data_IF_720507281622
#
_entry.id   IF_720507281622
#
_cell.length_a   1.000
_cell.length_b   1.000
_cell.length_c   1.000
_cell.angle_alpha   90.00
_cell.angle_beta   90.00
_cell.angle_gamma   90.00
#
_symmetry.space_group_name_H-M   'P 1'
#
loop_
_entity.id
_entity.type
_entity.pdbx_description
1 polymer ?
#
# COMPACT_ATOMS: atom_id res chain seq x y z
N UNK A 1 -2.84 7.36 -19.04
CA UNK A 1 -5.07 7.48 -18.85
C UNK A 1 -5.22 7.64 -20.40
N UNK A 2 -4.59 8.59 -21.46
CA UNK A 2 -5.42 9.58 -22.71
C UNK A 2 -6.28 10.48 -21.81
N UNK A 3 -6.90 10.72 -20.86
CA UNK A 3 -7.50 11.15 -20.41
C UNK A 3 -6.38 13.08 -20.28
N UNK A 4 -7.56 13.86 -21.09
CA UNK A 4 -6.50 15.06 -20.75
C UNK A 4 -6.90 15.77 -19.37
N UNK A 5 -6.15 16.44 -18.69
CA UNK A 5 -6.07 17.09 -17.48
C UNK A 5 -7.09 17.48 -16.43
N UNK A 6 -7.47 18.72 -17.85
CA UNK A 6 -8.91 19.74 -17.89
C UNK A 6 -10.06 18.55 -17.86
N UNK A 7 -10.14 17.47 -18.21
CA UNK A 7 -10.94 16.37 -17.70
C UNK A 7 -11.41 15.64 -16.61
N UNK A 8 -10.25 16.13 -15.73
CA UNK A 8 -10.40 15.23 -13.79
C UNK A 8 -11.20 16.39 -13.35
N UNK A 9 -11.88 15.97 -12.72
CA UNK A 9 -12.91 16.93 -11.90
C UNK A 9 -13.11 16.69 -10.60
N UNK A 10 -12.39 15.66 -10.05
CA UNK A 10 -11.70 15.42 -8.60
C UNK A 10 -10.51 14.84 -8.02
N UNK A 11 -9.68 14.54 -7.08
CA UNK A 11 -8.63 13.74 -6.46
C UNK A 11 -8.61 14.09 -4.80
N UNK A 12 -8.44 12.27 -4.97
CA UNK A 12 -8.35 12.09 -3.69
C UNK A 12 -7.17 11.44 -3.26
N UNK A 13 -6.33 11.67 -1.90
CA UNK A 13 -5.10 10.79 -1.78
C UNK A 13 -5.02 10.42 -0.48
N UNK A 14 -3.93 9.13 -0.13
CA UNK A 14 -4.34 8.76 0.72
C UNK A 14 -2.93 9.17 1.42
N UNK A 15 -2.14 10.09 2.61
CA UNK A 15 -1.10 10.64 3.20
C UNK A 15 -1.53 10.35 4.87
N UNK A 16 -0.48 9.87 5.29
CA UNK A 16 -0.76 9.45 6.93
C UNK A 16 0.30 10.12 7.61
N UNK A 17 1.85 10.38 7.21
CA UNK A 17 2.39 11.20 8.10
C UNK A 17 3.12 12.33 7.09
N UNK A 18 2.38 13.80 8.07
CA UNK A 18 2.66 14.91 7.41
C UNK A 18 4.19 15.00 7.55
N UNK A 19 4.90 15.59 7.19
CA UNK A 19 6.09 16.00 6.85
C UNK A 19 6.74 17.24 7.16
N UNK A 20 5.69 18.25 6.67
CA UNK A 20 5.42 19.41 6.54
C UNK A 20 4.51 20.41 6.60
N UNK A 21 4.07 21.64 6.68
CA UNK A 21 2.67 22.23 6.57
C UNK A 21 2.09 22.33 5.32
N UNK A 22 2.85 21.71 4.43
CA UNK A 22 2.46 21.66 2.74
C UNK A 22 1.66 20.44 2.57
N UNK A 23 1.64 19.25 3.37
CA UNK A 23 1.28 17.87 3.37
C UNK A 23 0.01 17.72 3.70
N UNK A 24 -0.59 18.89 4.67
CA UNK A 24 -1.83 18.57 4.77
C UNK A 24 -2.75 18.78 3.80
N UNK A 25 -2.27 19.86 2.11
CA UNK A 25 -2.79 19.93 1.30
C UNK A 25 -2.56 19.07 -0.37
N UNK A 26 -1.93 17.77 0.41
CA UNK A 26 -0.94 17.24 -0.77
C UNK A 26 -1.63 17.01 -1.68
N UNK A 27 -2.71 16.29 -1.64
CA UNK A 27 -3.92 16.17 -3.09
C UNK A 27 -4.12 17.29 -3.86
N UNK A 28 -4.39 18.74 -3.40
CA UNK A 28 -4.60 19.92 -4.00
C UNK A 28 -2.97 19.96 -4.51
N UNK A 29 -2.50 20.00 -4.28
CA UNK A 29 -1.06 20.27 -4.29
C UNK A 29 -0.24 19.49 -5.78
N UNK A 30 -0.95 18.47 -6.10
CA UNK A 30 -1.18 17.28 -6.91
C UNK A 30 -1.58 17.56 -7.95
N UNK A 31 -2.78 17.43 -7.47
CA UNK A 31 -4.00 18.06 -8.83
C UNK A 31 -3.32 19.35 -9.54
N UNK A 32 -3.44 20.63 -8.90
CA UNK A 32 -2.82 21.62 -9.49
C UNK A 32 -1.28 21.70 -10.13
N UNK A 33 -0.44 20.45 -9.57
CA UNK A 33 1.17 20.59 -10.02
C UNK A 33 0.51 19.51 -11.24
N UNK A 34 -0.10 18.49 -11.24
CA UNK A 34 -0.54 17.76 -12.72
C UNK A 34 -1.81 18.83 -13.73
N UNK A 35 -1.74 20.05 -13.50
CA UNK A 35 -2.78 20.41 -14.43
C UNK A 35 -3.90 20.47 -14.29
N UNK A 36 -4.35 20.03 -13.45
CA UNK A 36 -6.07 19.47 -13.09
C UNK A 36 -6.59 21.16 -13.32
N UNK A 37 -8.34 21.76 -13.56
CA UNK A 37 -8.37 22.71 -13.25
C UNK A 37 -8.48 23.29 -11.66
N UNK A 38 -8.47 24.19 -11.79
CA UNK A 38 -8.45 24.98 -10.34
C UNK A 38 -9.93 24.91 -9.55
N UNK A 39 -11.34 24.80 -10.65
CA UNK A 39 -12.35 24.03 -10.09
C UNK A 39 -12.60 23.02 -9.39
N UNK A 40 -11.51 21.65 -9.83
CA UNK A 40 -11.34 20.78 -9.12
C UNK A 40 -11.02 20.49 -7.91
N UNK A 41 -12.20 20.09 -6.78
CA UNK A 41 -11.84 19.86 -5.66
C UNK A 41 -10.56 18.81 -5.18
N UNK A 42 -10.19 18.69 -4.43
CA UNK A 42 -9.34 17.73 -3.68
C UNK A 42 -9.13 17.22 -2.30
N UNK A 43 -9.54 16.04 -1.61
CA UNK A 43 -9.10 15.96 -0.61
C UNK A 43 -8.50 14.84 -0.15
N UNK A 44 -7.76 14.74 1.18
CA UNK A 44 -6.92 13.86 1.58
C UNK A 44 -7.56 12.51 2.37
N UNK A 45 -7.05 11.61 3.06
CA UNK A 45 -8.09 10.24 3.80
C UNK A 45 -6.29 10.08 4.65
N UNK A 46 -6.75 9.42 5.54
CA UNK A 46 -6.09 9.05 6.31
C UNK A 46 -6.30 7.82 6.91
N UNK A 47 -6.27 6.09 6.66
CA UNK A 47 -6.93 5.08 6.87
C UNK A 47 -5.66 4.21 7.65
N UNK A 48 -4.19 4.78 7.94
CA UNK A 48 -3.02 4.47 7.78
C UNK A 48 -2.39 3.40 6.78
N UNK A 49 -2.06 2.11 6.60
CA UNK A 49 -2.00 1.50 5.56
C UNK A 49 -2.85 1.51 4.54
N UNK A 50 -3.98 1.40 4.92
CA UNK A 50 -5.17 1.56 4.06
C UNK A 50 -5.20 3.01 2.77
N UNK A 51 -4.48 3.83 3.11
CA UNK A 51 -4.80 5.43 2.63
C UNK A 51 -4.80 4.82 0.84
N UNK A 52 -4.34 4.43 0.47
CA UNK A 52 -3.96 4.79 -1.21
C UNK A 52 -4.73 3.58 -1.52
N UNK A 53 -5.85 2.67 -1.38
CA UNK A 53 -6.86 1.79 -1.63
C UNK A 53 -7.91 2.32 -1.48
N UNK A 54 -8.08 3.06 0.30
CA UNK A 54 -9.12 4.07 0.13
C UNK A 54 -9.46 5.28 -0.26
N UNK A 55 -8.91 5.79 -0.56
CA UNK A 55 -8.42 7.28 -1.98
C UNK A 55 -8.85 6.31 -3.32
N UNK A 56 -8.37 5.28 -3.50
CA UNK A 56 -9.28 4.78 -4.82
C UNK A 56 -11.13 4.47 -4.77
N UNK A 57 -11.11 3.54 -3.58
CA UNK A 57 -12.67 3.82 -3.15
C UNK A 57 -13.42 4.65 -3.52
N UNK A 58 -12.50 5.93 -2.31
CA UNK A 58 -13.64 7.16 -2.30
C UNK A 58 -14.06 7.71 -3.27
N UNK A 59 -12.70 8.06 -4.06
CA UNK A 59 -13.04 8.22 -5.56
C UNK A 59 -14.30 7.63 -6.49
N UNK A 60 -13.98 6.21 -6.26
CA UNK A 60 -15.03 5.17 -6.69
C UNK A 60 -16.52 5.99 -6.32
N UNK A 61 -16.36 5.83 -4.84
CA UNK A 61 -18.07 6.07 -4.27
C UNK A 61 -18.24 7.63 -4.88
N UNK A 62 -18.01 8.93 -5.29
CA UNK A 62 -18.34 10.00 -5.96
C UNK A 62 -18.47 9.80 -7.19
N UNK A 63 -17.55 9.06 -8.24
CA UNK A 63 -18.04 8.69 -9.27
C UNK A 63 -19.31 7.71 -9.35
N UNK A 64 -19.93 7.09 -8.36
CA UNK A 64 -20.83 6.18 -8.53
C UNK A 64 -22.56 7.01 -8.24
N UNK A 65 -21.69 8.20 -7.12
CA UNK A 65 -22.98 9.02 -6.74
C UNK A 65 -23.40 10.04 -7.86
N UNK A 66 -22.79 10.64 -8.81
CA UNK A 66 -22.53 10.79 -9.74
C UNK A 66 -21.90 12.65 -9.08
N UNK A 67 -20.75 12.88 -8.20
CA UNK A 67 -20.68 13.81 -7.50
C UNK A 67 -19.41 14.59 -8.56
N UNK A 68 -18.69 13.72 -9.25
CA UNK A 68 -18.10 13.91 -10.55
C UNK A 68 -18.01 12.64 -11.34
N UNK A 69 -17.56 12.44 -12.76
CA UNK A 69 -17.52 11.37 -13.85
C UNK A 69 -16.08 11.19 -13.47
N UNK A 70 -14.76 11.79 -13.33
CA UNK A 70 -13.72 11.21 -13.65
C UNK A 70 -12.64 12.16 -12.58
N UNK A 71 -12.17 11.18 -11.69
CA UNK A 71 -10.99 11.49 -10.66
C UNK A 71 -9.63 11.05 -10.46
N UNK A 72 -8.85 11.65 -10.10
CA UNK A 72 -7.52 11.52 -9.95
C UNK A 72 -7.25 10.98 -8.26
N UNK A 73 -7.04 9.39 -8.29
CA UNK A 73 -6.97 8.62 -7.42
C UNK A 73 -5.41 8.51 -6.58
N UNK A 74 -4.82 8.17 -5.63
CA UNK A 74 -3.71 7.88 -5.32
C UNK A 74 -3.25 8.32 -3.96
N UNK A 75 -1.92 7.50 -3.73
CA UNK A 75 -1.09 8.56 -2.57
C UNK A 75 0.13 8.28 -2.21
N UNK A 76 0.54 8.91 -1.36
CA UNK A 76 1.81 9.89 -1.11
C UNK A 76 2.12 9.46 0.07
N UNK A 77 3.75 9.55 0.54
CA UNK A 77 4.02 8.85 1.41
C UNK A 77 5.72 9.41 1.37
N UNK A 78 6.30 10.14 2.34
CA UNK A 78 7.61 10.66 2.65
C UNK A 78 8.34 9.79 3.99
N UNK A 79 7.95 8.80 4.19
CA UNK A 79 8.41 7.90 5.74
C UNK A 79 9.97 8.63 6.20
N UNK A 80 10.96 8.80 5.42
CA UNK A 80 12.41 9.50 5.26
C UNK A 80 12.06 10.70 5.72
N UNK A 81 11.02 11.41 6.16
CA UNK A 81 11.16 12.39 6.96
C UNK A 81 10.06 12.72 7.80
N UNK A 82 9.87 11.92 8.16
CA UNK A 82 9.20 11.76 9.37
C UNK A 82 9.30 12.86 10.50
N UNK A 83 8.37 13.65 10.52
CA UNK A 83 9.10 14.79 12.27
C UNK A 83 8.73 14.31 13.30
N UNK A 84 9.72 15.08 14.26
CA UNK A 84 9.34 15.07 15.39
C UNK A 84 8.79 15.89 16.00
N UNK A 85 7.33 15.24 17.42
CA UNK A 85 6.78 16.64 17.86
C UNK A 85 7.21 16.66 19.12
N UNK A 86 6.72 18.07 19.88
CA UNK A 86 7.08 18.65 21.09
C UNK A 86 6.04 19.16 21.71
N UNK A 87 5.31 17.81 22.22
CA UNK A 87 4.01 18.03 22.64
C UNK A 87 4.06 19.58 23.85
N UNK A 88 5.13 19.79 24.91
CA UNK A 88 5.03 20.49 25.56
C UNK A 88 5.26 21.90 25.38
N UNK A 89 5.90 21.95 24.00
CA UNK A 89 6.64 23.20 23.29
C UNK A 89 5.01 24.43 23.17
N UNK A 90 3.89 23.87 22.82
CA UNK A 90 2.82 24.77 22.70
C UNK A 90 2.49 25.55 24.13
N UNK A 91 2.49 25.05 25.07
CA UNK A 91 2.66 25.28 26.18
C UNK A 91 3.62 25.96 27.05
N UNK A 92 4.96 25.93 26.45
CA UNK A 92 6.13 26.93 27.01
C UNK A 92 7.05 26.20 27.48
N UNK A 93 7.05 24.72 27.42
CA UNK A 93 8.00 23.87 28.40
C UNK A 93 8.80 24.32 29.33
N UNK A 94 8.19 24.89 30.50
CA UNK A 94 8.72 26.18 31.46
C UNK A 94 9.72 25.38 32.93
N UNK A 95 9.48 24.53 32.67
CA UNK A 95 11.27 24.04 33.75
C UNK A 95 11.57 22.64 33.73
N UNK A 96 12.50 21.83 33.96
CA UNK A 96 12.78 20.64 33.75
C UNK A 96 12.54 20.14 32.01
N UNK A 97 12.80 18.93 32.21
CA UNK A 97 12.70 18.41 30.78
C UNK A 97 11.65 18.37 29.94
N UNK A 98 12.14 18.00 28.52
CA UNK A 98 10.19 18.02 27.49
C UNK A 98 10.73 16.97 26.95
N UNK A 99 9.53 16.18 26.38
CA UNK A 99 10.06 14.99 25.41
C UNK A 99 9.70 15.23 24.01
N UNK A 100 10.68 14.59 23.05
CA UNK A 100 10.60 15.11 21.71
C UNK A 100 9.82 13.32 21.17
N UNK A 101 8.80 13.46 20.64
CA UNK A 101 8.36 12.31 19.64
C UNK A 101 8.78 12.36 18.24
N UNK A 102 9.24 10.81 17.94
CA UNK A 102 9.47 10.25 16.89
C UNK A 102 8.05 10.44 16.11
N UNK A 103 7.35 10.62 15.46
CA UNK A 103 5.85 10.63 14.83
C UNK A 103 6.26 9.13 13.63
N UNK A 104 7.55 8.98 13.15
CA UNK A 104 7.77 7.94 12.15
C UNK A 104 7.31 6.51 12.65
N UNK A 105 8.28 6.45 14.32
CA UNK A 105 7.96 5.84 15.13
C UNK A 105 6.63 5.49 15.64
N UNK A 106 6.12 6.82 16.08
CA UNK A 106 5.05 6.79 16.63
C UNK A 106 3.39 6.20 15.63
N UNK A 107 3.74 6.64 14.81
CA UNK A 107 2.72 5.66 13.65
C UNK A 107 2.31 4.68 13.24
N UNK A 108 3.85 3.49 13.86
CA UNK A 108 3.56 2.59 13.77
C UNK A 108 3.31 1.48 15.06
N UNK A 109 3.13 2.52 16.42
CA UNK A 109 2.65 2.04 17.39
C UNK A 109 1.22 1.97 17.81
N UNK A 110 0.46 1.14 18.42
CA UNK A 110 -0.89 0.81 18.61
C UNK A 110 -1.58 1.69 19.43
N UNK A 111 -2.12 2.34 19.19
CA UNK A 111 -2.85 3.23 20.32
C UNK A 111 -3.85 2.91 21.19
N UNK A 112 -3.61 1.23 21.64
CA UNK A 112 -4.96 0.51 22.85
C UNK A 112 -3.26 -0.51 23.61
N UNK A 113 -2.51 0.64 23.50
CA UNK A 113 -1.57 -0.50 24.15
C UNK A 113 -0.37 -1.62 23.87
N UNK A 114 -0.62 -1.89 22.77
CA UNK A 114 -0.63 -3.37 22.31
C UNK A 114 1.23 -3.21 22.00
N UNK A 115 1.82 -1.69 21.61
CA UNK A 115 3.22 -1.91 21.25
C UNK A 115 3.47 -1.28 19.72
N UNK A 116 4.65 -1.78 19.62
CA UNK A 116 4.53 -1.10 17.59
C UNK A 116 4.01 -2.27 17.32
N UNK A 117 3.67 -2.33 15.81
CA UNK A 117 3.07 -3.35 14.92
C UNK A 117 3.82 -4.84 14.60
N UNK A 118 5.35 -4.46 15.10
CA UNK A 118 5.82 -6.20 14.86
C UNK A 118 5.61 -6.62 16.15
N UNK A 119 5.01 -5.70 17.43
CA UNK A 119 4.30 -7.15 18.20
C UNK A 119 2.74 -7.74 17.82
N UNK A 120 2.24 -6.88 16.94
CA UNK A 120 1.23 -8.00 16.35
C UNK A 120 1.31 -8.42 15.60
N UNK A 121 2.36 -8.36 14.71
CA UNK A 121 3.16 -9.89 13.88
C UNK A 121 3.51 -10.63 14.74
N UNK A 122 4.33 -10.82 16.12
CA UNK A 122 4.46 -12.00 16.93
C UNK A 122 2.93 -12.52 17.15
N UNK A 123 2.26 -11.55 17.76
CA UNK A 123 0.90 -12.06 17.82
C UNK A 123 0.14 -12.93 16.74
N UNK A 124 0.24 -12.41 15.69
CA UNK A 124 -0.43 -12.87 14.58
C UNK A 124 0.54 -14.60 14.65
N UNK A 125 1.90 -14.76 14.42
CA UNK A 125 2.83 -15.99 14.63
C UNK A 125 2.26 -16.32 15.39
N UNK A 126 2.21 -16.88 16.52
CA UNK A 126 1.65 -17.43 17.56
C UNK A 126 -0.05 -17.72 17.43
N UNK A 127 -0.74 -17.27 17.79
CA UNK A 127 -2.05 -17.46 17.52
C UNK A 127 -2.23 -17.95 15.78
N UNK A 128 -1.81 -18.23 14.72
CA UNK A 128 -1.68 -19.15 14.24
C UNK A 128 -0.57 -20.04 13.56
N UNK A 129 0.23 -20.55 14.58
CA UNK A 129 1.40 -20.84 14.41
C UNK A 129 2.23 -20.97 12.64
N UNK A 130 3.08 -19.49 12.67
CA UNK A 130 3.34 -19.26 11.60
C UNK A 130 5.18 -19.41 12.24
N UNK A 131 5.68 -20.29 11.90
CA UNK A 131 7.40 -20.17 12.21
C UNK A 131 8.00 -19.23 11.73
N UNK A 132 9.27 -18.99 12.35
CA UNK A 132 10.45 -18.58 12.10
C UNK A 132 11.13 -18.71 10.75
N UNK A 133 11.29 -20.28 10.39
CA UNK A 133 11.78 -21.00 8.94
C UNK A 133 10.29 -20.47 7.63
N UNK A 134 8.99 -20.43 7.95
CA UNK A 134 8.00 -20.18 7.23
C UNK A 134 8.22 -18.78 6.72
N UNK A 135 8.22 -17.46 7.59
CA UNK A 135 8.60 -16.32 7.43
C UNK A 135 9.78 -15.42 6.51
N UNK A 136 10.84 -16.74 7.04
CA UNK A 136 11.95 -16.36 6.12
C UNK A 136 12.12 -16.86 5.42
N UNK A 137 11.60 -17.74 4.33
CA UNK A 137 11.23 -18.65 3.51
C UNK A 137 10.36 -17.93 2.18
N UNK A 138 9.24 -17.15 3.09
CA UNK A 138 8.33 -16.33 2.37
C UNK A 138 9.13 -15.04 1.73
N UNK A 139 9.66 -14.44 3.01
CA UNK A 139 10.63 -13.30 2.47
C UNK A 139 11.63 -13.90 1.65
N UNK A 140 12.86 -14.68 1.53
CA UNK A 140 13.20 -14.76 0.56
C UNK A 140 12.75 -14.67 -0.73
N UNK A 141 11.38 -15.61 -0.88
CA UNK A 141 10.99 -15.74 -2.05
C UNK A 141 10.35 -14.11 -2.79
N UNK A 142 10.04 -13.57 -1.64
CA UNK A 142 9.58 -11.89 -1.61
C UNK A 142 10.58 -11.25 -2.87
N UNK A 143 12.02 -11.28 -1.98
CA UNK A 143 13.01 -10.54 -2.67
C UNK A 143 13.11 -11.30 -4.11
N UNK A 144 13.39 -12.96 -4.32
CA UNK A 144 13.87 -13.33 -5.53
C UNK A 144 12.64 -12.96 -6.43
N UNK A 145 11.24 -12.95 -5.93
CA UNK A 145 10.64 -12.61 -7.21
C UNK A 145 10.75 -11.02 -7.55
N UNK A 146 11.05 -9.84 -7.21
CA UNK A 146 11.01 -8.68 -6.78
C UNK A 146 11.96 -8.63 -8.02
N UNK A 147 13.31 -9.11 -7.72
CA UNK A 147 14.44 -9.21 -8.41
C UNK A 147 14.14 -9.94 -9.34
N UNK A 148 13.51 -10.84 -10.19
CA UNK A 148 13.43 -11.34 -11.24
C UNK A 148 12.69 -10.59 -12.15
N UNK A 149 11.63 -9.79 -11.60
CA UNK A 149 10.56 -9.21 -12.01
C UNK A 149 10.86 -7.67 -12.46
N UNK A 150 12.29 -7.36 -11.62
CA UNK A 150 12.93 -6.17 -12.18
C UNK A 150 13.80 -6.34 -13.33
N UNK A 151 14.63 -7.33 -13.71
CA UNK A 151 15.69 -7.86 -14.18
C UNK A 151 14.39 -8.55 -15.38
N UNK A 152 13.66 -8.77 -15.55
CA UNK A 152 12.74 -8.99 -16.49
C UNK A 152 11.84 -7.67 -17.28
N UNK A 153 11.83 -6.75 -16.31
CA UNK A 153 11.40 -5.29 -16.91
C UNK A 153 9.78 -5.18 -17.04
N UNK A 154 9.27 -6.00 -16.02
CA UNK A 154 7.75 -6.26 -15.32
C UNK A 154 6.84 -4.56 -15.02
N UNK A 155 8.20 -4.23 -14.33
CA UNK A 155 7.67 -2.72 -13.37
C UNK A 155 8.10 -1.12 -14.29
N UNK A 156 8.51 -1.62 -15.54
CA UNK A 156 8.98 -0.67 -16.37
C UNK A 156 7.69 -0.05 -16.81
N UNK A 157 6.59 -0.24 -17.00
CA UNK A 157 5.08 0.19 -17.48
C UNK A 157 4.69 1.09 -16.39
N UNK A 158 5.26 0.74 -15.03
CA UNK A 158 4.50 1.13 -13.80
C UNK A 158 5.13 2.28 -13.24
N UNK A 159 6.60 2.50 -13.59
CA UNK A 159 7.33 3.71 -12.75
C UNK A 159 7.54 4.46 -13.78
N UNK A 160 7.04 5.72 -13.11
CA UNK A 160 7.26 6.77 -13.93
C UNK A 160 8.45 7.60 -13.82
N UNK A 161 9.66 7.49 -14.53
CA UNK A 161 11.46 7.71 -14.31
C UNK A 161 11.08 9.66 -13.65
N UNK A 162 12.04 9.72 -12.23
CA UNK A 162 12.05 10.91 -11.63
C UNK A 162 13.22 11.64 -12.14
N UNK A 163 14.08 12.55 -12.46
CA UNK A 163 14.98 13.47 -12.72
C UNK A 163 15.41 13.62 -11.64
N UNK A 164 16.32 13.52 -10.93
CA UNK A 164 17.09 14.42 -9.63
C UNK A 164 18.49 14.76 -9.99
N UNK A 165 18.23 16.01 -10.18
CA UNK A 165 19.99 17.01 -10.04
C UNK A 165 20.39 17.13 -9.16
N UNK A 166 21.77 15.99 -9.13
CA UNK A 166 23.01 16.43 -7.97
C UNK A 166 24.13 17.14 -8.73
N UNK A 167 24.41 18.03 -7.82
CA UNK A 167 25.73 18.99 -8.09
C UNK A 167 26.17 18.90 -9.60
N UNK A 168 24.98 19.48 -10.52
CA UNK A 168 25.20 19.86 -11.92
C UNK A 168 25.05 18.48 -12.86
N UNK A 169 25.21 17.68 -12.31
CA UNK A 169 24.42 15.95 -13.25
C UNK A 169 23.04 15.63 -12.95
N UNK A 170 22.31 15.43 -13.81
CA UNK A 170 21.01 14.67 -13.80
C UNK A 170 21.03 12.96 -13.42
N UNK A 171 20.58 12.61 -12.60
CA UNK A 171 20.21 11.16 -12.35
C UNK A 171 18.79 10.67 -12.31
N UNK A 172 18.73 9.77 -13.27
CA UNK A 172 17.34 9.21 -13.44
C UNK A 172 17.09 8.23 -12.50
N UNK A 173 16.09 8.67 -11.79
CA UNK A 173 15.89 7.51 -10.71
C UNK A 173 14.24 7.22 -11.29
N UNK A 174 14.50 5.39 -11.58
CA UNK A 174 13.64 4.49 -12.44
C UNK A 174 13.67 3.30 -11.77
N UNK A 175 13.72 2.68 -10.64
CA UNK A 175 13.80 1.60 -10.54
C UNK A 175 13.56 1.84 -8.63
N UNK A 176 13.42 0.50 -8.44
CA UNK A 176 12.87 0.08 -6.42
C UNK A 176 14.42 -0.38 -6.05
N UNK A 177 14.98 1.16 -5.65
CA UNK A 177 16.34 0.47 -4.78
C UNK A 177 16.33 -0.68 -3.35
N UNK A 178 14.57 -0.85 -2.96
CA UNK A 178 15.01 -1.35 -1.65
C UNK A 178 15.36 -3.03 -1.92
N UNK A 179 14.80 -3.59 -3.57
CA UNK A 179 15.30 -4.98 -3.32
C UNK A 179 16.85 -5.25 -2.83
N UNK A 180 16.80 -6.69 -2.16
CA UNK A 180 17.81 -7.61 -2.12
C UNK A 180 17.88 -8.72 -2.49
N UNK A 181 18.50 -8.91 -3.63
CA UNK A 181 17.99 -9.88 -4.75
C UNK A 181 18.96 -11.36 -4.04
N UNK A 182 20.30 -11.17 -3.05
CA UNK A 182 20.78 -11.60 -2.46
C UNK A 182 20.39 -12.51 -1.06
N UNK A 183 19.19 -11.97 -0.69
CA UNK A 183 18.44 -12.59 -0.11
C UNK A 183 17.95 -14.15 0.26
N UNK A 184 18.57 -14.87 1.25
CA UNK A 184 18.04 -16.37 1.04
C UNK A 184 17.67 -16.34 2.77
N UNK A 185 16.70 -17.94 2.90
CA UNK A 185 16.46 -18.34 3.62
C UNK A 185 17.30 -18.47 4.74
N UNK A 186 18.80 -18.65 4.38
CA UNK A 186 19.81 -18.82 5.73
C UNK A 186 20.50 -17.54 6.22
N UNK A 187 20.24 -16.77 5.25
CA UNK A 187 21.09 -15.47 5.35
C UNK A 187 19.78 -14.74 6.46
N UNK A 188 18.69 -14.73 6.09
CA UNK A 188 17.60 -14.22 6.64
C UNK A 188 17.52 -15.05 8.48
N UNK A 189 18.04 -16.24 8.43
CA UNK A 189 17.40 -17.12 9.81
C UNK A 189 18.82 -16.19 10.84
N UNK A 190 19.81 -15.85 10.21
CA UNK A 190 20.84 -15.62 11.37
C UNK A 190 20.37 -13.83 12.05
N UNK A 191 19.26 -13.35 11.37
CA UNK A 191 18.90 -12.09 12.05
C UNK A 191 18.14 -11.92 13.39
N UNK A 192 18.30 -10.87 14.17
CA UNK A 192 17.97 -10.89 15.17
C UNK A 192 16.54 -10.61 15.60
N UNK A 193 15.67 -11.15 16.16
CA UNK A 193 14.13 -10.54 16.97
C UNK A 193 14.72 -9.15 16.80
N UNK A 194 13.35 -8.23 15.84
CA UNK A 194 13.64 -6.76 15.76
C UNK A 194 12.52 -5.78 16.83
N UNK A 195 11.38 -6.80 17.75
CA UNK A 195 9.99 -6.50 18.29
C UNK A 195 10.07 -7.14 19.29
N UNK A 196 10.31 -8.35 19.89
CA UNK A 196 10.38 -8.79 21.49
C UNK A 196 12.14 -9.45 21.50
N UNK A 197 11.98 -9.27 22.55
CA UNK A 197 13.19 -10.01 23.05
C UNK A 197 13.84 -11.83 22.08
N UNK A 198 12.69 -12.61 22.67
CA UNK A 198 12.40 -14.00 21.92
C UNK A 198 11.56 -14.07 21.14
N UNK A 199 11.37 -12.97 20.57
CA UNK A 199 10.80 -13.01 19.10
C UNK A 199 11.26 -13.45 17.91
N UNK A 200 9.86 -13.80 16.69
CA UNK A 200 10.48 -14.14 15.24
C UNK A 200 10.46 -13.55 14.38
N UNK A 201 9.55 -12.36 14.81
CA UNK A 201 9.79 -10.93 14.02
C UNK A 201 11.18 -10.43 13.56
N UNK A 202 11.91 -10.05 12.57
CA UNK A 202 12.63 -9.43 11.88
C UNK A 202 12.93 -8.48 11.10
N UNK A 203 13.69 -7.57 11.23
CA UNK A 203 13.98 -6.37 9.69
C UNK A 203 14.06 -7.13 8.65
N UNK A 204 14.22 -8.31 8.49
CA UNK A 204 14.14 -9.29 7.13
C UNK A 204 13.16 -10.13 6.61
N UNK A 205 11.99 -10.09 7.64
CA UNK A 205 10.83 -10.62 7.42
C UNK A 205 9.55 -10.04 7.67
N UNK A 206 10.05 -8.20 7.53
CA UNK A 206 9.21 -6.97 7.72
C UNK A 206 9.47 -6.08 6.74
N UNK A 207 8.45 -5.68 5.91
CA UNK A 207 8.25 -4.54 5.41
C UNK A 207 9.54 -3.05 5.31
N UNK A 208 10.30 -2.87 4.68
CA UNK A 208 10.72 -1.25 5.26
C UNK A 208 9.95 -0.06 5.70
N UNK A 209 10.78 0.50 5.68
CA UNK A 209 10.51 2.34 5.85
C UNK A 209 10.87 2.91 4.35
N UNK A 210 9.64 3.47 3.74
CA UNK A 210 10.06 3.80 2.46
C UNK A 210 9.36 5.14 2.03
N UNK A 211 9.76 5.60 1.13
CA UNK A 211 9.41 6.64 0.01
C UNK A 211 8.44 6.67 -0.79
N UNK A 212 7.46 6.74 -1.58
CA UNK A 212 6.55 6.35 -2.35
C UNK A 212 5.25 6.71 -2.94
N UNK A 213 5.04 7.14 -4.60
CA UNK A 213 3.78 7.12 -5.17
C UNK A 213 3.27 6.24 -5.84
N UNK A 214 1.60 6.45 -5.98
CA UNK A 214 1.24 5.87 -7.22
C UNK A 214 -0.18 6.51 -7.73
N UNK A 215 -0.43 7.02 -8.57
CA UNK A 215 -1.41 7.08 -9.56
C UNK A 215 -2.21 6.52 -9.89
N UNK A 216 -3.72 6.90 -10.30
CA UNK A 216 -4.86 6.04 -11.07
C UNK A 216 -5.28 7.41 -11.30
N UNK A 217 -6.56 7.19 -12.61
CA UNK A 217 -7.42 7.69 -13.05
C UNK A 217 -8.51 6.83 -13.48
N UNK A 218 -9.54 7.68 -12.63
CA UNK A 218 -10.88 6.70 -12.60
C UNK A 218 -11.75 7.56 -13.27
N UNK A 219 -12.53 7.27 -14.01
CA UNK A 219 -13.88 7.73 -15.11
C UNK A 219 -14.92 6.41 -15.15
N UNK A 220 -15.90 7.22 -14.96
CA UNK A 220 -17.62 5.83 -15.14
C UNK A 220 -17.53 6.00 -16.86
N UNK A 221 -18.66 5.09 -17.22
CA UNK A 221 -18.38 4.48 -18.70
C UNK A 221 -18.60 5.81 -19.72
N UNK A 222 -19.94 6.95 -18.87
CA UNK A 222 -19.76 8.18 -20.19
C UNK A 222 -18.71 8.73 -20.75
N UNK A 223 -17.77 8.95 -20.07
CA UNK A 223 -16.32 9.62 -19.78
C UNK A 223 -15.48 8.91 -20.67
N UNK A 224 -15.91 8.01 -20.18
CA UNK A 224 -14.62 6.87 -20.49
C UNK A 224 -14.89 7.20 -22.34
N UNK A 225 -16.40 6.67 -22.65
CA UNK A 225 -17.24 7.38 -24.32
C UNK A 225 -16.99 8.32 -24.69
N UNK A 226 -16.86 9.61 -23.98
CA UNK A 226 -17.07 10.75 -24.09
C UNK A 226 -15.19 10.94 -25.14
N UNK A 227 -14.21 10.50 -23.59
CA UNK A 227 -12.97 10.95 -24.07
C UNK A 227 -12.05 9.68 -25.07
N UNK A 228 -13.05 8.59 -25.38
CA UNK A 228 -12.64 7.06 -26.51
C UNK A 228 -11.52 6.69 -25.77
N UNK A 229 -11.22 6.92 -24.50
CA UNK A 229 -9.73 6.04 -23.79
C UNK A 229 -10.33 4.71 -23.58
N UNK A 230 -9.45 3.63 -23.47
CA UNK A 230 -9.77 2.40 -23.03
C UNK A 230 -9.36 2.21 -21.59
N UNK A 231 -10.01 1.90 -20.80
CA UNK A 231 -10.09 1.40 -19.53
C UNK A 231 -9.18 0.18 -19.33
N UNK A 232 -8.44 0.48 -18.34
CA UNK A 232 -7.28 -0.88 -18.19
C UNK A 232 -7.89 -1.81 -16.96
N UNK A 233 -9.32 -1.47 -16.30
CA UNK A 233 -9.62 -2.44 -15.32
C UNK A 233 -10.99 -1.30 -15.33
N UNK A 234 -12.20 -2.23 -14.46
CA UNK A 234 -13.44 -2.32 -13.75
C UNK A 234 -13.19 -2.58 -12.59
N UNK A 235 -13.17 -1.31 -11.26
CA UNK A 235 -13.75 -1.67 -10.26
C UNK A 235 -15.11 -2.42 -9.92
N UNK A 236 -14.65 -3.55 -9.36
CA UNK A 236 -15.78 -4.67 -9.13
C UNK A 236 -16.84 -4.35 -7.99
N UNK A 237 -15.53 -4.51 -6.84
CA UNK A 237 -16.32 -4.71 -5.37
C UNK A 237 -15.20 -3.86 -4.83
N UNK A 238 -15.52 -3.65 -3.28
CA UNK A 238 -14.40 -3.77 -2.43
C UNK A 238 -15.39 -3.61 -1.42
N UNK A 239 -14.24 -4.81 0.15
CA UNK A 239 -14.81 -4.61 1.54
C UNK A 239 -13.80 -4.65 2.18
N UNK A 240 -14.34 -3.87 3.43
CA UNK A 240 -13.56 -3.42 4.73
C UNK A 240 -14.04 -4.76 5.46
N UNK A 241 -12.98 -5.09 6.69
CA UNK A 241 -12.97 -5.76 7.73
C UNK A 241 -12.28 -4.65 9.07
N UNK A 242 -12.96 -5.42 10.54
CA UNK A 242 -12.33 -4.95 11.77
C UNK A 242 -12.23 -6.82 12.26
N UNK A 243 -10.98 -6.34 13.41
CA UNK A 243 -10.53 -7.64 13.87
C UNK A 243 -10.17 -7.00 15.38
N UNK A 244 -9.70 -7.71 15.99
CA UNK A 244 -9.24 -7.10 17.57
C UNK A 244 -7.77 -6.37 16.92
N UNK A 245 -7.62 -5.23 17.47
CA UNK A 245 -6.14 -4.87 17.30
C UNK A 245 -4.98 -5.43 17.65
N UNK A 246 -4.75 -6.35 18.30
CA UNK A 246 -3.34 -7.11 18.22
C UNK A 246 -2.80 -8.15 17.70
N UNK A 247 -3.91 -8.39 16.84
CA UNK A 247 -3.75 -8.89 15.55
C UNK A 247 -4.05 -8.50 14.27
N UNK A 248 -4.13 -7.23 14.11
CA UNK A 248 -4.34 -6.48 12.98
C UNK A 248 -3.85 -6.92 12.12
N UNK A 249 -2.75 -7.77 11.75
CA UNK A 249 -2.69 -8.56 9.99
C UNK A 249 -3.70 -9.46 9.77
N UNK A 250 -4.73 -9.71 10.45
CA UNK A 250 -5.90 -10.74 10.14
C UNK A 250 -7.05 -9.53 9.59
N UNK A 251 -7.08 -8.30 9.48
CA UNK A 251 -7.91 -7.83 8.91
C UNK A 251 -8.16 -7.82 7.27
N UNK A 252 -7.26 -8.11 6.44
CA UNK A 252 -7.55 -8.51 5.19
C UNK A 252 -8.91 -9.65 5.04
N UNK A 253 -8.83 -10.61 6.09
CA UNK A 253 -9.21 -11.59 5.99
C UNK A 253 -10.74 -11.48 5.57
N UNK A 254 -11.68 -10.82 6.85
CA UNK A 254 -12.71 -10.47 6.74
C UNK A 254 -13.27 -9.71 5.44
N UNK A 255 -12.18 -8.42 5.33
CA UNK A 255 -12.16 -7.51 4.04
C UNK A 255 -12.45 -8.41 2.54
N UNK A 256 -11.50 -9.39 2.61
CA UNK A 256 -11.80 -10.00 1.01
C UNK A 256 -12.82 -10.91 0.88
N UNK A 257 -13.18 -11.11 2.02
CA UNK A 257 -14.54 -12.34 1.84
C UNK A 257 -15.79 -11.34 1.82
N UNK A 258 -15.58 -9.87 2.41
CA UNK A 258 -16.73 -9.33 1.88
C UNK A 258 -16.62 -8.96 0.58
N UNK A 259 -15.41 -8.27 0.05
CA UNK A 259 -15.08 -7.84 -1.06
C UNK A 259 -15.25 -8.83 -2.32
N UNK A 260 -15.38 -10.20 -2.17
CA UNK A 260 -15.45 -11.26 -3.07
C UNK A 260 -16.87 -11.50 -3.25
N UNK A 261 -17.78 -10.97 -1.75
CA UNK A 261 -18.96 -11.78 -1.59
C UNK A 261 -19.51 -10.53 -2.93
N UNK A 262 -19.78 -9.56 -2.37
CA UNK A 262 -20.16 -8.28 -3.32
C UNK A 262 -19.38 -8.22 -4.86
N UNK A 263 -18.97 -9.07 -5.12
CA UNK A 263 -18.58 -9.40 -6.64
C UNK A 263 -18.71 -10.65 -7.01
N UNK A 264 -19.84 -11.58 -5.75
CA UNK A 264 -20.79 -12.42 -6.66
C UNK A 264 -19.53 -13.24 -7.37
N UNK A 265 -18.01 -13.38 -6.71
CA UNK A 265 -16.79 -14.47 -6.93
C UNK A 265 -15.84 -14.90 -5.67
N UNK A 266 -15.46 -15.94 -5.93
CA UNK A 266 -14.89 -16.71 -4.88
C UNK A 266 -13.23 -16.88 -5.02
N UNK A 267 -12.24 -17.15 -4.13
CA UNK A 267 -10.56 -17.34 -4.19
C UNK A 267 -10.90 -17.91 -5.15
N UNK A 268 -10.82 -18.55 -6.06
CA UNK A 268 -11.03 -19.67 -7.05
C UNK A 268 -11.41 -18.47 -8.35
N UNK A 269 -11.74 -17.79 -8.49
CA UNK A 269 -11.93 -16.81 -9.70
C UNK A 269 -10.84 -16.00 -9.54
N UNK A 270 -10.03 -16.01 -8.79
CA UNK A 270 -9.21 -14.65 -8.89
C UNK A 270 -7.74 -15.24 -9.63
N UNK A 271 -7.36 -14.46 -10.84
CA UNK A 271 -5.97 -14.96 -11.50
C UNK A 271 -4.71 -14.31 -10.87
N UNK A 272 -4.99 -13.50 -9.85
CA UNK A 272 -4.02 -12.81 -9.45
C UNK A 272 -3.99 -11.90 -8.05
N UNK A 273 -3.65 -12.20 -6.66
CA UNK A 273 -3.85 -11.47 -5.88
C UNK A 273 -2.70 -10.90 -4.89
N UNK A 274 -2.61 -9.32 -5.12
CA UNK A 274 -1.76 -8.46 -4.66
C UNK A 274 -2.13 -8.08 -2.74
N UNK A 275 -1.43 -8.86 -2.17
CA UNK A 275 -1.18 -8.90 -0.59
C UNK A 275 -0.55 -8.18 -0.37
N UNK A 276 -0.83 -7.36 0.77
CA UNK A 276 0.23 -6.36 1.55
C UNK A 276 1.50 -6.72 2.46
N UNK A 277 2.43 -7.33 2.31
CA UNK A 277 3.58 -8.13 3.01
C UNK A 277 3.97 -6.88 4.13
N UNK A 278 2.88 -6.43 4.70
CA UNK A 278 3.00 -5.46 6.09
C UNK A 278 4.40 -6.32 7.28
N UNK A 279 4.17 -7.74 7.42
CA UNK A 279 4.67 -8.63 7.91
C UNK A 279 4.74 -9.97 6.97
N UNK A 280 5.92 -10.94 6.99
CA UNK A 280 5.89 -12.30 7.11
C UNK A 280 4.45 -13.33 7.58
N UNK A 281 4.37 -12.99 8.79
CA UNK A 281 3.97 -13.19 9.70
C UNK A 281 2.30 -13.71 9.36
N UNK A 282 2.29 -12.14 9.02
CA UNK A 282 0.80 -11.50 8.52
C UNK A 282 0.42 -12.01 7.57
N UNK A 283 1.72 -12.05 5.96
CA UNK A 283 1.52 -12.60 4.76
C UNK A 283 1.30 -14.10 4.55
N UNK A 284 1.88 -14.63 5.64
CA UNK A 284 1.31 -16.11 5.79
C UNK A 284 0.14 -16.94 6.51
N UNK A 285 -0.34 -15.94 7.44
CA UNK A 285 -1.94 -16.27 7.77
C UNK A 285 -2.87 -15.94 7.57
N UNK A 286 -2.61 -14.71 6.56
CA UNK A 286 -3.92 -14.23 5.10
C UNK A 286 -3.94 -15.60 4.69
N UNK A 287 -2.53 -15.79 3.62
CA UNK A 287 -2.67 -16.47 2.71
C UNK A 287 -3.56 -18.25 3.24
N UNK A 288 -2.81 -18.87 4.01
CA UNK A 288 -3.60 -19.55 4.87
C UNK A 288 -5.00 -19.45 4.94
N UNK A 289 -5.33 -18.52 5.53
CA UNK A 289 -7.04 -18.14 6.07
C UNK A 289 -8.05 -18.07 5.29
N UNK A 290 -7.24 -17.50 3.97
CA UNK A 290 -8.34 -17.57 2.06
C UNK A 290 -8.20 -18.53 1.16
N UNK A 291 -6.99 -19.65 1.81
CA UNK A 291 -7.04 -20.57 1.38
C UNK A 291 -6.19 -20.20 -0.51
N UNK A 292 -5.29 -18.88 -0.29
CA UNK A 292 -4.69 -18.38 -1.06
C UNK A 292 -3.55 -19.01 -2.17
N UNK A 293 -3.59 -19.39 -3.87
CA UNK A 293 -2.26 -19.98 -4.39
C UNK A 293 -1.44 -19.52 -4.07
N UNK A 294 -0.82 -19.67 -3.25
CA UNK A 294 0.98 -18.99 -3.45
C UNK A 294 1.46 -18.59 -4.94
N UNK A 295 0.82 -19.33 -5.78
CA UNK A 295 1.69 -18.79 -7.12
C UNK A 295 0.88 -17.47 -7.65
N UNK A 296 -0.21 -17.42 -7.43
CA UNK A 296 -1.21 -16.36 -8.03
C UNK A 296 -0.66 -15.13 -7.01
N UNK A 297 -0.46 -15.04 -5.65
CA UNK A 297 -0.16 -13.94 -4.78
C UNK A 297 1.12 -13.26 -4.75
N UNK A 298 1.21 -11.96 -5.03
CA UNK A 298 2.43 -11.31 -5.16
C UNK A 298 3.70 -11.57 -6.08
N UNK A 299 2.93 -12.35 -7.36
CA UNK A 299 4.02 -13.17 -8.67
C UNK A 299 5.40 -12.03 -8.30
N UNK A 300 5.27 -11.20 -8.73
CA UNK A 300 6.86 -9.83 -8.29
C UNK A 300 6.91 -9.74 -7.61
N UNK A 301 7.03 -10.38 -5.92
CA UNK A 301 7.50 -10.13 -4.85
C UNK A 301 6.12 -8.78 -4.63
N UNK A 302 6.11 -8.49 -2.88
CA UNK A 302 5.38 -7.38 -2.60
C UNK A 302 6.13 -6.54 -1.29
N UNK A 303 5.75 -6.18 0.15
CA UNK A 303 6.83 -4.99 0.43
C UNK A 303 7.46 -5.29 1.23
N UNK A 304 7.78 -6.41 1.70
CA UNK A 304 9.38 -7.48 1.81
C UNK A 304 10.39 -6.47 1.07
N UNK A 305 9.68 -6.89 0.12
CA UNK A 305 10.99 -6.42 -1.01
C UNK A 305 11.15 -5.47 -1.68
N UNK A 306 9.72 -4.50 -1.79
CA UNK A 306 9.79 -3.28 -2.75
C UNK A 306 9.20 -2.09 -1.63
N UNK A 307 8.92 -2.58 -0.35
CA UNK A 307 8.72 -1.66 0.74
C UNK A 307 7.45 -1.06 0.69
N UNK A 308 7.38 -0.62 2.10
CA UNK A 308 6.06 0.01 2.28
C UNK A 308 5.57 1.11 2.83
N UNK A 309 5.66 2.53 1.58
CA UNK A 309 5.34 4.01 2.48
C UNK A 309 3.60 4.05 2.67
N UNK A 310 3.36 3.99 3.81
CA UNK A 310 2.30 3.61 4.44
C UNK A 310 1.21 3.89 3.84
N UNK A 311 0.98 5.24 3.36
CA UNK A 311 -0.03 5.93 2.55
C UNK A 311 -0.27 5.36 0.97
N UNK A 312 0.89 5.51 0.41
CA UNK A 312 0.74 5.08 -1.08
C UNK A 312 0.72 3.66 -1.31
N UNK A 313 1.15 2.44 -0.31
CA UNK A 313 1.03 1.12 -0.58
C UNK A 313 -0.17 0.73 -1.50
N UNK A 314 -1.30 1.36 -0.94
CA UNK A 314 -2.80 0.69 -1.55
C UNK A 314 -2.75 0.70 -2.80
N UNK A 315 -2.49 2.05 -3.70
CA UNK A 315 -2.21 2.67 -5.05
C UNK A 315 -1.11 2.02 -5.66
N UNK A 316 0.42 1.66 -4.95
CA UNK A 316 1.06 0.88 -5.83
C UNK A 316 0.87 -0.36 -5.92
N UNK A 317 0.31 -1.02 -5.20
CA UNK A 317 -0.76 -2.87 -5.00
C UNK A 317 -1.81 -2.88 -6.53
N UNK A 318 -2.44 -1.78 -6.00
CA UNK A 318 -3.69 -1.83 -7.38
C UNK A 318 -3.01 -1.21 -8.92
N UNK A 319 -1.71 -0.77 -9.09
CA UNK A 319 -1.18 -0.57 -10.16
C UNK A 319 -0.75 -2.13 -10.19
N UNK A 320 0.44 -2.37 -9.91
CA UNK A 320 1.15 -3.59 -9.70
C UNK A 320 -0.12 -5.08 -9.90
N UNK A 321 -1.50 -4.75 -9.49
CA UNK A 321 -2.17 -5.86 -9.71
C UNK A 321 -2.58 -5.54 -11.20
N UNK A 322 -2.85 -4.69 -11.28
CA UNK A 322 -3.84 -4.26 -12.84
C UNK A 322 -2.62 -4.15 -14.00
N UNK A 323 -1.20 -3.96 -13.79
CA UNK A 323 -0.48 -4.25 -14.99
C UNK A 323 0.45 -5.86 -15.30
N UNK A 324 -0.04 -6.52 -13.68
CA UNK A 324 0.19 -8.04 -14.03
C UNK A 324 -0.69 -8.62 -14.53
N UNK A 325 -2.39 -8.52 -14.42
CA UNK A 325 -3.26 -9.16 -15.16
C UNK A 325 -3.22 -8.77 -16.49
N UNK A 326 -2.66 -7.82 -17.16
CA UNK A 326 -2.84 -7.61 -18.43
C UNK A 326 -1.45 -8.29 -19.15
N UNK A 327 -0.45 -8.53 -18.26
CA UNK A 327 0.56 -9.11 -18.90
C UNK A 327 0.36 -10.72 -18.81
N UNK A 328 0.00 -11.42 -17.50
CA UNK A 328 -0.56 -12.71 -17.57
C UNK A 328 -1.73 -12.88 -18.52
N UNK A 329 -2.20 -11.83 -19.06
CA UNK A 329 -3.69 -12.25 -19.62
C UNK A 329 -4.69 -12.80 -18.72
N UNK A 330 -4.51 -12.26 -17.59
CA UNK A 330 -5.84 -12.86 -16.57
C UNK A 330 -6.90 -11.71 -16.22
N UNK A 331 -7.88 -12.05 -15.99
CA UNK A 331 -9.39 -11.18 -15.92
C UNK A 331 -9.32 -10.81 -14.28
N UNK A 332 -9.86 -11.37 -13.49
CA UNK A 332 -10.14 -11.27 -11.78
C UNK A 332 -8.78 -11.31 -11.38
N UNK A 333 -8.33 -10.04 -10.35
CA UNK A 333 -7.89 -9.65 -9.26
C UNK A 333 -8.58 -9.27 -8.10
N UNK A 334 -7.91 -9.17 -7.16
CA UNK A 334 -7.63 -8.48 -5.77
C UNK A 334 -6.92 -8.06 -4.89
N UNK A 335 -6.94 -6.91 -4.71
CA UNK A 335 -5.99 -6.19 -4.12
C UNK A 335 -6.14 -5.69 -2.25
N UNK A 336 -5.39 -6.63 -1.64
CA UNK A 336 -5.73 -6.30 -0.15
C UNK A 336 -4.66 -6.53 1.04
N UNK A 337 -5.13 -5.09 1.82
CA UNK A 337 -3.96 -5.14 3.15
C UNK A 337 -4.46 -4.92 4.18
N UNK A 338 -3.52 -4.86 5.54
CA UNK A 338 -3.88 -5.04 6.87
C UNK A 338 -3.87 -3.23 6.65
N UNK A 339 -4.28 -2.85 8.31
CA UNK A 339 -4.57 -1.51 8.23
C UNK A 339 -4.31 -1.58 10.23
N UNK A 340 -2.78 -1.23 10.49
CA UNK A 340 -3.08 -0.70 11.99
C UNK A 340 -4.19 -0.22 12.73
N UNK A 341 -4.51 -0.29 14.00
CA UNK A 341 -5.68 -0.76 14.86
C UNK A 341 -6.74 -1.86 14.52
N UNK A 342 -6.64 -2.80 13.89
CA UNK A 342 -7.41 -4.01 13.59
C UNK A 342 -8.27 -4.16 12.55
N UNK A 343 -7.78 -3.25 10.79
CA UNK A 343 -8.60 -3.20 10.50
C UNK A 343 -7.97 -3.93 8.98
N UNK A 344 -8.92 -4.20 7.72
CA UNK A 344 -8.25 -4.45 6.61
C UNK A 344 -9.10 -4.15 5.33
N UNK A 345 -8.91 -3.38 4.59
CA UNK A 345 -9.40 -2.84 3.33
C UNK A 345 -9.37 -3.79 1.93
N UNK A 346 -10.11 -4.07 0.95
CA UNK A 346 -9.88 -5.23 -0.22
C UNK A 346 -10.68 -4.84 -1.32
N UNK A 347 -9.84 -4.80 -2.34
CA UNK A 347 -10.62 -4.31 -3.55
C UNK A 347 -10.60 -5.34 -4.89
N UNK A 348 -11.69 -5.94 -5.39
CA UNK A 348 -11.79 -6.52 -6.85
C UNK A 348 -11.88 -5.79 -7.73
N UNK A 349 -11.11 -6.40 -8.93
CA UNK A 349 -11.11 -5.63 -10.42
C UNK A 349 -11.49 -6.65 -11.26
N UNK A 350 -11.72 -6.21 -12.66
CA UNK A 350 -12.02 -6.90 -13.70
C UNK A 350 -11.37 -6.17 -14.78
N UNK A 351 -10.07 -6.86 -15.26
CA UNK A 351 -9.09 -6.04 -16.20
C UNK A 351 -9.16 -6.64 -17.97
N UNK A 352 -10.35 -7.47 -17.67
CA UNK A 352 -11.64 -7.16 -18.98
C UNK A 352 -12.39 -6.57 -18.77
N UNK A 353 -13.08 -5.41 -18.94
CA UNK A 353 -14.19 -4.67 -18.33
C UNK A 353 -15.08 -4.84 -19.55
#
# INVERSE_FOLDING_TARGET
SGLPADAIQHATYGHVIHTEPRDMYSPRCISIGAGLPETSPAFQVNRLCGSGLQAIVSATQLIKLGDCDTALAGGVEVMSRGPYILPAQRWGARMGDSTVIDMMTGALHDPFGIGHMGITAENVAADYGISREDMDQFSAQSQARAAHASEAGYFKNQITPVDLTKRRKILTFDHDEFIRAESTAESLAGLRAAFAKDGLVTAGNSSGINDGTASLVLANAAAVGTHKVNPLARIVAYGFGGVPPRIMGMGPVPASKMALERAGLSVDDLDLVESNEAFAAQACAVSRQLDLDAARVNPNGGAIALGHPVGATGAIIMTKLIHELHRINGRYGMATMCIGGGQGISVVIDAKP
#
